data_IF_320291320110
#
_entry.id   IF_320291320110
#
_cell.length_a   1.000
_cell.length_b   1.000
_cell.length_c   1.000
_cell.angle_alpha   90.00
_cell.angle_beta   90.00
_cell.angle_gamma   90.00
#
_symmetry.space_group_name_H-M   'P 1'
#
loop_
_entity.id
_entity.type
_entity.pdbx_description
1 polymer ?
#
# COMPACT_ATOMS: atom_id res chain seq x y z
N UNK A 1 -20.42 30.37 14.22
CA UNK A 1 -21.15 29.67 12.85
C UNK A 1 -20.18 29.39 11.81
N UNK A 2 -19.32 29.51 11.60
CA UNK A 2 -17.58 29.02 10.64
C UNK A 2 -17.61 27.77 11.57
N UNK A 3 -16.98 27.67 12.78
CA UNK A 3 -16.58 26.38 13.55
C UNK A 3 -17.42 25.73 13.86
N UNK A 4 -18.81 25.86 13.70
CA UNK A 4 -19.38 24.53 13.95
C UNK A 4 -19.71 24.22 12.56
N UNK A 5 -19.44 24.57 11.96
CA UNK A 5 -20.18 23.50 10.12
C UNK A 5 -18.57 22.96 10.02
N UNK A 6 -17.34 23.86 10.58
CA UNK A 6 -16.12 22.92 10.27
C UNK A 6 -16.25 21.47 10.80
N UNK A 7 -16.48 21.40 11.93
CA UNK A 7 -16.46 20.59 13.29
C UNK A 7 -17.75 19.37 12.67
N UNK A 8 -18.78 19.95 11.71
CA UNK A 8 -19.74 19.06 11.56
C UNK A 8 -19.61 18.23 10.50
N UNK A 9 -18.92 18.91 9.65
CA UNK A 9 -17.90 18.34 8.56
C UNK A 9 -16.95 17.04 9.21
N UNK A 10 -16.58 17.76 9.47
CA UNK A 10 -14.91 16.93 10.32
C UNK A 10 -15.33 15.83 10.50
N UNK A 11 -16.55 15.78 11.51
CA UNK A 11 -16.98 14.47 12.37
C UNK A 11 -17.80 13.88 11.81
N UNK A 12 -18.74 14.16 10.48
CA UNK A 12 -19.40 13.61 9.38
C UNK A 12 -18.27 12.77 8.75
N UNK A 13 -17.26 13.33 8.00
CA UNK A 13 -16.14 12.70 7.30
C UNK A 13 -15.31 11.57 7.95
N UNK A 14 -15.21 11.74 9.30
CA UNK A 14 -14.58 11.05 10.10
C UNK A 14 -15.39 9.65 10.64
N UNK A 15 -16.64 9.73 10.74
CA UNK A 15 -17.74 9.02 10.55
C UNK A 15 -17.91 8.09 9.68
N UNK A 16 -17.91 8.85 8.72
CA UNK A 16 -18.32 7.94 7.03
C UNK A 16 -17.04 7.35 6.74
N UNK A 17 -15.89 7.75 6.95
CA UNK A 17 -14.17 6.72 6.51
C UNK A 17 -14.25 6.03 7.78
N UNK A 18 -14.09 4.37 7.69
CA UNK A 18 -13.72 3.36 8.45
C UNK A 18 -11.95 3.51 8.27
N UNK A 19 -11.39 5.05 8.36
CA UNK A 19 -9.92 5.08 8.31
C UNK A 19 -9.69 4.56 9.84
N UNK A 20 -9.01 4.19 10.02
CA UNK A 20 -8.38 3.45 11.40
C UNK A 20 -6.81 4.65 11.60
N UNK A 21 -7.08 5.52 12.03
CA UNK A 21 -6.86 6.61 12.36
C UNK A 21 -5.05 6.73 12.97
N UNK A 22 -5.05 5.64 14.05
CA UNK A 22 -4.13 5.12 14.51
C UNK A 22 -2.47 4.96 13.58
N UNK A 23 -3.36 3.23 12.76
CA UNK A 23 -2.65 3.08 11.63
C UNK A 23 -2.21 4.32 10.90
N UNK A 24 -3.23 5.80 10.20
CA UNK A 24 -2.37 6.75 9.45
C UNK A 24 -1.31 7.25 10.20
N UNK A 25 -1.80 7.97 11.51
CA UNK A 25 -0.72 8.61 12.25
C UNK A 25 0.64 7.97 12.32
N UNK A 26 0.73 6.63 12.59
CA UNK A 26 1.67 5.74 13.00
C UNK A 26 2.60 5.79 11.27
N UNK A 27 2.18 5.46 10.13
CA UNK A 27 2.48 5.53 9.17
C UNK A 27 3.19 6.80 8.63
N UNK A 28 2.34 7.86 8.55
CA UNK A 28 3.09 9.36 8.67
C UNK A 28 4.45 9.76 9.72
N UNK A 29 4.24 8.96 10.50
CA UNK A 29 5.10 9.53 11.50
C UNK A 29 6.41 8.68 10.97
N UNK A 30 6.55 7.55 10.67
CA UNK A 30 7.48 6.81 10.09
C UNK A 30 8.24 7.18 8.72
N UNK A 31 7.47 7.59 7.92
CA UNK A 31 7.84 8.54 6.37
C UNK A 31 8.26 9.67 7.29
N UNK A 32 8.18 10.59 8.12
CA UNK A 32 8.39 12.05 8.52
C UNK A 32 10.01 11.41 9.13
N UNK A 33 10.60 10.68 10.15
CA UNK A 33 11.56 10.12 10.57
C UNK A 33 12.17 9.50 9.28
N UNK A 34 11.50 9.07 8.26
CA UNK A 34 12.78 8.46 7.11
C UNK A 34 13.22 10.18 6.41
N UNK A 35 12.44 11.01 6.09
CA UNK A 35 12.72 12.12 5.67
C UNK A 35 13.82 12.99 6.56
N UNK A 36 13.51 13.06 7.48
CA UNK A 36 14.15 13.71 8.80
C UNK A 36 15.77 13.21 8.56
N UNK A 37 15.87 11.63 8.34
CA UNK A 37 17.00 11.16 8.22
C UNK A 37 17.54 10.78 7.01
N UNK A 38 16.82 11.13 5.55
CA UNK A 38 17.68 11.53 4.58
C UNK A 38 17.62 12.70 4.12
N UNK A 39 17.65 13.77 5.07
CA UNK A 39 17.43 15.16 4.80
C UNK A 39 19.17 15.23 5.64
N UNK A 40 19.53 14.74 7.20
CA UNK A 40 20.33 14.59 7.54
C UNK A 40 21.96 13.83 6.82
N UNK A 41 21.77 13.12 5.80
CA UNK A 41 22.77 12.13 5.37
C UNK A 41 23.13 12.27 3.63
N UNK A 42 21.84 13.21 3.23
CA UNK A 42 22.45 13.40 1.72
C UNK A 42 22.26 14.64 1.65
N UNK A 43 23.49 15.05 0.91
CA UNK A 43 23.91 16.39 0.99
C UNK A 43 23.34 16.89 -0.38
N UNK A 44 22.47 16.03 -1.17
CA UNK A 44 21.45 16.32 -2.08
C UNK A 44 20.36 16.32 -1.71
N UNK A 45 19.11 17.83 -2.08
CA UNK A 45 18.21 17.62 -1.49
C UNK A 45 16.89 17.36 -3.06
N UNK A 46 18.17 16.65 -4.03
CA UNK A 46 16.72 16.41 -4.80
C UNK A 46 16.00 15.52 -4.30
N UNK A 47 16.68 13.93 -3.90
CA UNK A 47 16.09 13.09 -3.53
C UNK A 47 15.10 13.29 -2.26
N UNK A 48 15.14 14.40 -1.78
CA UNK A 48 14.23 14.94 -0.51
C UNK A 48 13.14 15.28 -1.01
N UNK A 49 13.37 15.83 -1.81
CA UNK A 49 12.15 16.83 -2.53
C UNK A 49 11.49 16.16 -3.16
N UNK A 50 11.95 14.60 -4.05
CA UNK A 50 11.15 13.54 -4.80
C UNK A 50 10.11 13.15 -3.28
N UNK A 51 11.16 12.77 -2.73
CA UNK A 51 10.19 11.54 -1.47
C UNK A 51 9.14 12.67 -0.55
N UNK A 52 9.23 14.13 -0.90
CA UNK A 52 8.51 15.14 0.04
C UNK A 52 7.37 15.01 -1.17
N UNK A 53 7.33 14.98 -2.53
CA UNK A 53 6.25 15.27 -3.43
C UNK A 53 5.78 14.25 -3.41
N UNK A 54 6.20 12.49 -3.34
CA UNK A 54 5.95 11.44 -3.34
C UNK A 54 4.89 10.77 -2.35
N UNK A 55 5.21 11.47 -1.16
CA UNK A 55 4.25 11.58 0.45
C UNK A 55 3.42 12.28 0.58
N UNK A 56 2.95 13.62 -0.11
CA UNK A 56 1.92 14.40 -0.11
C UNK A 56 0.71 13.78 -0.80
N UNK A 57 1.78 13.11 -2.41
CA UNK A 57 0.32 12.39 -3.52
C UNK A 57 0.14 11.00 -2.67
N UNK A 58 0.51 10.41 -2.27
CA UNK A 58 0.45 9.41 -1.30
C UNK A 58 -0.71 9.84 -0.09
N UNK A 59 -0.98 10.82 0.59
CA UNK A 59 -1.76 11.14 1.42
C UNK A 59 -3.36 11.67 0.47
N UNK A 60 -3.02 11.94 -0.86
CA UNK A 60 -4.62 12.31 -1.65
C UNK A 60 -4.80 11.36 -1.83
N UNK A 61 -4.14 9.89 -2.50
CA UNK A 61 -4.24 8.88 -2.70
C UNK A 61 -5.12 7.61 -1.94
N UNK A 62 -4.80 7.89 -0.75
CA UNK A 62 -5.19 7.43 0.30
C UNK A 62 -6.61 7.55 0.64
N UNK A 63 -6.70 8.94 0.54
CA UNK A 63 -7.99 9.89 1.24
C UNK A 63 -8.91 9.07 -0.55
N UNK A 64 -8.16 9.60 -1.26
CA UNK A 64 -9.32 8.73 -2.48
C UNK A 64 -9.70 7.17 -2.48
N UNK A 65 -9.02 6.45 -1.75
CA UNK A 65 -8.67 5.10 -1.83
C UNK A 65 -9.73 4.97 -0.71
N UNK A 66 -10.11 5.76 0.32
CA UNK A 66 -10.96 5.53 1.56
C UNK A 66 -12.36 5.37 1.72
N UNK A 67 -12.68 6.21 -0.13
CA UNK A 67 -13.79 6.06 -0.37
C UNK A 67 -14.28 4.81 -1.44
N UNK A 68 -13.35 4.27 -1.32
CA UNK A 68 -13.93 3.10 -2.38
C UNK A 68 -14.03 1.96 -1.60
N UNK A 69 -15.33 1.35 -2.38
CA UNK A 69 -15.72 0.14 -1.44
C UNK A 69 -14.94 -1.02 -1.69
N UNK A 70 -14.10 -1.71 -1.25
CA UNK A 70 -13.02 -2.62 -1.10
C UNK A 70 -14.04 -3.77 -1.58
N UNK A 71 -15.24 -4.30 -1.16
CA UNK A 71 -16.08 -5.28 -0.39
C UNK A 71 -15.60 -6.51 -1.91
N UNK A 72 -15.79 -5.91 -3.03
CA UNK A 72 -14.89 -7.11 -4.50
C UNK A 72 -13.88 -7.31 -4.13
N UNK A 73 -12.90 -6.99 -3.39
CA UNK A 73 -11.72 -8.20 -3.23
C UNK A 73 -11.92 -8.97 -2.09
N UNK A 74 -13.33 -9.51 -1.97
CA UNK A 74 -14.00 -10.64 -0.95
C UNK A 74 -13.87 -12.06 -1.97
N UNK A 75 -14.36 -11.09 -3.16
CA UNK A 75 -14.66 -11.87 -4.17
C UNK A 75 -13.40 -13.11 -4.71
N UNK A 76 -13.80 -14.49 -4.72
CA UNK A 76 -12.82 -15.87 -5.08
C UNK A 76 -12.25 -15.39 -6.41
N UNK A 77 -13.36 -14.93 -7.11
CA UNK A 77 -12.74 -14.65 -8.51
C UNK A 77 -11.77 -13.73 -8.82
N UNK A 78 -12.21 -12.29 -8.11
CA UNK A 78 -11.37 -11.33 -8.28
C UNK A 78 -9.82 -11.86 -7.92
N UNK A 79 -10.09 -12.82 -6.91
CA UNK A 79 -8.28 -12.80 -5.90
C UNK A 79 -7.34 -13.53 -7.32
N UNK A 80 -8.36 -14.55 -7.60
CA UNK A 80 -7.94 -15.53 -8.52
C UNK A 80 -7.44 -14.86 -10.07
N UNK A 81 -8.04 -13.65 -10.39
CA UNK A 81 -7.65 -12.79 -11.37
C UNK A 81 -6.02 -12.45 -11.41
N UNK A 82 -6.50 -11.57 -10.39
CA UNK A 82 -5.57 -10.55 -9.25
C UNK A 82 -4.46 -11.50 -9.49
N UNK A 83 -3.77 -12.80 -9.18
CA UNK A 83 -2.75 -13.70 -8.73
C UNK A 83 -2.22 -13.93 -9.95
N UNK A 84 -3.51 -14.62 -11.09
CA UNK A 84 -2.61 -14.87 -12.29
C UNK A 84 -2.16 -13.62 -12.77
N UNK A 85 -2.88 -12.70 -12.55
CA UNK A 85 -2.22 -11.44 -13.06
C UNK A 85 -0.78 -10.78 -12.86
N UNK A 86 -0.44 -10.89 -11.29
CA UNK A 86 0.56 -10.90 -10.45
C UNK A 86 1.68 -11.93 -11.36
N UNK A 87 1.36 -12.86 -10.87
CA UNK A 87 2.22 -14.01 -11.65
C UNK A 87 2.84 -13.73 -12.76
N UNK A 88 1.82 -13.37 -14.19
CA UNK A 88 2.48 -13.01 -15.53
C UNK A 88 3.27 -12.16 -15.48
N UNK A 89 2.84 -10.97 -14.73
CA UNK A 89 3.34 -9.40 -14.63
C UNK A 89 5.14 -10.04 -14.31
N UNK A 90 5.11 -11.29 -12.84
CA UNK A 90 6.19 -11.25 -12.23
C UNK A 90 7.25 -12.51 -13.49
N UNK A 91 6.54 -12.92 -14.04
CA UNK A 91 7.33 -13.71 -15.14
C UNK A 91 7.60 -12.97 -16.23
N UNK A 92 7.16 -12.19 -16.42
CA UNK A 92 7.70 -10.86 -17.71
C UNK A 92 8.35 -10.08 -17.27
N UNK A 93 8.47 -9.03 -15.99
CA UNK A 93 10.02 -9.26 -15.66
C UNK A 93 11.03 -9.99 -15.96
N UNK A 94 11.24 -11.38 -15.76
CA UNK A 94 12.26 -11.93 -15.75
C UNK A 94 12.95 -11.71 -17.19
N UNK A 95 11.89 -11.60 -18.14
CA UNK A 95 12.68 -11.10 -19.78
C UNK A 95 12.71 -9.94 -20.09
N UNK A 96 11.92 -8.93 -19.11
CA UNK A 96 12.22 -7.90 -19.46
C UNK A 96 12.96 -6.61 -18.74
N UNK A 97 12.68 -6.60 -17.80
CA UNK A 97 13.61 -6.47 -16.24
C UNK A 97 15.40 -6.42 -17.01
N UNK A 98 15.75 -4.80 -16.37
CA UNK A 98 17.11 -4.82 -16.72
C UNK A 98 17.66 -5.02 -15.54
N UNK A 99 18.58 -5.52 -15.54
CA UNK A 99 19.59 -5.66 -13.77
C UNK A 99 20.44 -4.08 -13.43
N UNK A 100 19.53 -3.43 -12.30
CA UNK A 100 19.84 -2.63 -11.88
C UNK A 100 20.20 -2.99 -10.88
N UNK A 101 21.85 -3.02 -10.10
CA UNK A 101 22.48 -2.85 -9.66
C UNK A 101 22.52 -4.70 -8.97
N UNK A 102 22.72 -5.42 -9.77
CA UNK A 102 22.33 -6.13 -9.75
C UNK A 102 21.36 -7.37 -9.14
N UNK A 103 20.01 -6.76 -9.57
CA UNK A 103 18.80 -6.68 -9.19
C UNK A 103 17.93 -6.70 -10.56
N UNK A 104 17.22 -7.58 -10.80
CA UNK A 104 16.09 -7.71 -12.09
C UNK A 104 14.98 -7.34 -11.37
N UNK A 105 14.40 -6.42 -10.40
CA UNK A 105 13.23 -6.51 -9.45
C UNK A 105 12.45 -5.29 -10.15
N UNK A 106 13.37 -4.04 -10.79
CA UNK A 106 12.09 -2.86 -10.86
C UNK A 106 12.43 -2.33 -12.66
N UNK A 107 10.74 -2.28 -12.76
CA UNK A 107 10.26 -1.28 -14.09
C UNK A 107 10.61 0.11 -13.50
N UNK A 108 11.67 0.53 -14.75
CA UNK A 108 11.66 1.97 -14.57
C UNK A 108 11.15 2.54 -15.93
N UNK A 109 10.58 3.57 -15.52
CA UNK A 109 9.56 4.33 -16.44
C UNK A 109 10.26 5.72 -16.52
N UNK A 110 11.27 5.64 -16.14
CA UNK A 110 12.43 7.31 -15.80
C UNK A 110 11.55 8.60 -14.77
N UNK A 111 10.42 8.77 -15.25
CA UNK A 111 9.48 9.50 -14.26
C UNK A 111 9.70 8.55 -12.74
N UNK A 112 8.95 6.96 -12.73
CA UNK A 112 8.71 6.37 -11.84
C UNK A 112 9.29 5.41 -11.98
N UNK A 113 10.05 4.54 -10.83
CA UNK A 113 10.23 3.10 -10.51
C UNK A 113 8.98 2.41 -10.06
N UNK A 114 8.68 1.00 -11.03
CA UNK A 114 7.48 0.65 -10.07
C UNK A 114 8.06 -1.02 -10.03
N UNK A 115 7.86 -1.71 -8.39
CA UNK A 115 8.70 -3.13 -8.20
C UNK A 115 6.93 -4.01 -8.56
N UNK A 116 7.04 -4.72 -9.42
CA UNK A 116 5.89 -5.66 -9.66
C UNK A 116 5.52 -6.47 -8.18
N UNK A 117 6.50 -6.78 -7.57
CA UNK A 117 6.55 -7.56 -5.78
C UNK A 117 5.82 -7.39 -4.98
N UNK A 118 5.74 -5.81 -4.94
CA UNK A 118 5.01 -5.45 -3.97
C UNK A 118 3.32 -4.99 -4.21
N UNK A 119 2.56 -5.32 -5.29
CA UNK A 119 1.29 -5.72 -5.88
C UNK A 119 1.33 -7.33 -5.33
N UNK A 120 2.30 -8.35 -5.85
CA UNK A 120 2.56 -9.90 -5.25
C UNK A 120 2.36 -10.05 -3.25
N UNK A 121 3.01 -9.40 -3.02
CA UNK A 121 2.77 -9.16 -1.36
C UNK A 121 1.28 -9.06 -1.21
N UNK A 122 0.59 -7.91 -1.91
CA UNK A 122 -0.51 -7.30 -1.41
C UNK A 122 -1.31 -8.70 -1.83
N UNK A 123 -1.29 -8.93 -2.67
CA UNK A 123 -2.30 -10.05 -3.45
C UNK A 123 -2.07 -11.45 -2.37
N UNK A 124 -1.18 -11.91 -2.10
CA UNK A 124 -0.52 -13.10 -1.25
C UNK A 124 -1.40 -12.73 0.34
N UNK A 125 -1.28 -11.57 0.78
CA UNK A 125 -1.85 -11.15 1.81
C UNK A 125 -3.36 -11.31 1.91
N UNK A 126 -3.84 -11.01 0.99
CA UNK A 126 -5.46 -11.01 0.64
C UNK A 126 -5.91 -12.32 0.30
N UNK A 127 -5.39 -13.32 -0.21
CA UNK A 127 -5.09 -14.97 -0.41
C UNK A 127 -5.36 -15.42 1.10
N UNK A 128 -4.33 -15.31 1.34
CA UNK A 128 -3.54 -15.98 2.90
C UNK A 128 -5.01 -15.84 4.06
N UNK A 129 -5.64 -14.03 4.03
CA UNK A 129 -6.54 -13.77 4.68
C UNK A 129 -7.88 -14.24 4.87
N UNK A 130 -8.14 -14.32 3.24
CA UNK A 130 -9.27 -15.12 2.90
C UNK A 130 -9.27 -16.70 3.28
N UNK A 131 -8.09 -17.43 3.15
CA UNK A 131 -7.79 -18.95 3.33
C UNK A 131 -8.38 -18.83 5.32
N UNK A 132 -7.74 -18.36 6.07
CA UNK A 132 -7.92 -18.50 7.37
C UNK A 132 -9.37 -18.17 7.87
N UNK A 133 -9.82 -17.04 6.89
CA UNK A 133 -11.17 -16.47 7.34
C UNK A 133 -12.26 -17.63 7.15
N UNK A 134 -11.87 -18.62 6.08
CA UNK A 134 -12.78 -19.72 5.68
C UNK A 134 -12.64 -20.64 6.54
N UNK A 135 -11.58 -20.97 6.51
CA UNK A 135 -11.03 -22.43 7.80
C UNK A 135 -11.63 -22.57 9.36
N UNK A 136 -11.77 -21.28 10.05
CA UNK A 136 -12.18 -21.36 11.02
C UNK A 136 -10.61 -21.99 11.76
N UNK A 137 -9.86 -22.02 11.16
CA UNK A 137 -8.47 -22.91 12.20
C UNK A 137 -8.20 -22.37 13.20
N UNK A 138 -8.64 -23.15 14.53
CA UNK A 138 -8.43 -22.55 16.10
C UNK A 138 -6.74 -23.24 15.37
N UNK A 139 -5.87 -21.68 15.58
CA UNK A 139 -4.35 -21.84 15.60
C UNK A 139 -3.97 -22.34 16.97
N UNK A 140 -4.74 -22.42 17.84
CA UNK A 140 -4.40 -23.12 19.06
C UNK A 140 -4.05 -24.76 19.10
N UNK A 141 -4.48 -25.30 17.98
CA UNK A 141 -4.97 -26.52 17.80
C UNK A 141 -3.50 -27.44 16.94
N UNK A 142 -2.85 -28.03 17.75
CA UNK A 142 -1.07 -28.20 16.46
C UNK A 142 -1.88 -29.54 15.69
N UNK A 143 -2.39 -30.00 16.31
CA UNK A 143 -3.53 -31.40 15.93
C UNK A 143 -3.88 -30.89 13.92
N UNK A 144 -4.12 -29.53 13.53
CA UNK A 144 -4.53 -29.35 12.18
C UNK A 144 -3.36 -28.69 11.75
N UNK A 145 -2.21 -28.66 12.07
CA UNK A 145 -0.96 -28.60 11.06
C UNK A 145 -0.40 -29.59 10.49
#
# INVERSE_FOLDING_TARGET
>A
MFETTIKSFFSRFLVRTHIDWALFVSACLLVCFGLVTMNSFSGDNFYYEKQLTWFLVSIFVFMGASFVDWSFLKKTNVLVVLFVATCSILLLLFFVAQTIKGAQSWLDFGLFSFQPTDPAKFVLILILAKYFSRRHVEIANIRHI
#
